data_IF_228563051751
#
_entry.id   IF_228563051751
#
_cell.length_a   1.000
_cell.length_b   1.000
_cell.length_c   1.000
_cell.angle_alpha   90.00
_cell.angle_beta   90.00
_cell.angle_gamma   90.00
#
_symmetry.space_group_name_H-M   'P 1'
#
loop_
_entity.id
_entity.type
_entity.pdbx_description
1 polymer ?
#
# COMPACT_ATOMS: atom_id res chain seq x y z
N UNK A 1 -22.36 33.80 86.64
CA UNK A 1 -23.34 34.60 86.33
C UNK A 1 -23.84 34.71 84.46
N UNK A 2 -25.30 34.54 84.61
CA UNK A 2 -26.16 34.09 83.92
C UNK A 2 -26.07 35.40 82.84
N UNK A 3 -26.36 35.31 81.33
CA UNK A 3 -28.25 35.64 81.17
C UNK A 3 -28.39 35.28 80.07
N UNK A 4 -28.97 34.39 79.10
CA UNK A 4 -30.13 34.27 78.80
C UNK A 4 -30.55 35.02 77.11
N UNK A 5 -31.10 34.05 75.71
CA UNK A 5 -32.38 34.54 74.90
C UNK A 5 -31.51 34.34 73.53
N UNK A 6 -31.75 33.62 72.59
CA UNK A 6 -32.86 33.43 71.84
C UNK A 6 -33.00 34.42 70.76
N UNK A 7 -33.44 33.94 69.79
CA UNK A 7 -34.39 34.04 68.75
C UNK A 7 -34.06 33.00 67.37
N UNK A 8 -35.43 32.50 67.69
CA UNK A 8 -35.20 31.67 66.15
C UNK A 8 -35.84 32.67 64.98
N UNK A 9 -35.19 32.17 64.26
CA UNK A 9 -36.18 32.36 62.70
C UNK A 9 -36.05 31.37 61.44
N UNK A 10 -36.74 30.19 62.03
CA UNK A 10 -37.01 28.93 60.68
C UNK A 10 -37.51 29.68 59.20
N UNK A 11 -36.52 29.90 58.78
CA UNK A 11 -36.63 30.47 57.32
C UNK A 11 -36.70 29.31 56.42
N UNK A 12 -38.13 28.86 56.02
CA UNK A 12 -38.32 27.71 55.03
C UNK A 12 -38.41 27.96 53.78
N UNK A 13 -37.04 27.93 53.58
CA UNK A 13 -36.66 27.66 51.97
C UNK A 13 -37.39 26.42 51.29
N UNK A 14 -38.65 26.97 50.43
CA UNK A 14 -39.15 26.46 49.46
C UNK A 14 -38.40 25.31 48.82
N UNK A 15 -38.24 23.69 48.94
CA UNK A 15 -37.70 22.28 48.21
C UNK A 15 -38.87 22.69 46.67
N UNK A 16 -38.22 23.88 45.88
CA UNK A 16 -38.10 23.59 44.36
C UNK A 16 -37.03 21.97 44.24
N UNK A 17 -37.95 21.06 44.26
CA UNK A 17 -37.66 19.73 43.84
C UNK A 17 -37.32 19.95 41.91
N UNK A 18 -36.50 20.94 41.79
CA UNK A 18 -35.83 20.52 40.36
C UNK A 18 -35.17 19.54 40.35
N UNK A 19 -36.05 18.22 39.90
CA UNK A 19 -35.21 17.08 39.10
C UNK A 19 -35.00 17.64 37.86
N UNK A 20 -33.73 17.94 38.07
CA UNK A 20 -33.10 18.24 37.30
C UNK A 20 -32.67 16.41 36.75
N UNK A 21 -33.63 16.30 35.30
CA UNK A 21 -33.24 15.40 34.88
C UNK A 21 -31.14 15.71 34.38
N UNK A 22 -30.74 15.32 35.67
CA UNK A 22 -29.15 15.00 35.36
C UNK A 22 -29.33 13.54 34.40
N UNK A 23 -29.24 13.67 32.85
CA UNK A 23 -29.24 12.43 32.12
C UNK A 23 -27.99 12.14 32.50
N UNK A 24 -28.03 11.27 33.77
CA UNK A 24 -26.93 10.04 33.77
C UNK A 24 -27.20 9.43 32.47
N UNK A 25 -26.21 9.88 31.82
CA UNK A 25 -25.42 9.65 30.76
C UNK A 25 -24.29 8.73 32.25
N UNK A 26 -24.89 7.63 31.68
CA UNK A 26 -24.11 6.21 32.05
C UNK A 26 -23.63 6.42 30.51
N UNK A 27 -22.27 7.29 31.23
CA UNK A 27 -21.13 6.86 30.23
C UNK A 27 -21.11 5.41 30.50
N UNK A 28 -21.62 4.30 29.55
CA UNK A 28 -20.91 3.42 29.31
C UNK A 28 -19.82 3.48 28.83
N UNK A 29 -18.82 2.90 29.81
CA UNK A 29 -17.54 2.98 29.89
C UNK A 29 -17.68 1.91 28.85
N UNK A 30 -17.46 1.64 27.30
CA UNK A 30 -17.98 0.73 26.70
C UNK A 30 -15.84 0.19 26.87
N UNK A 31 -16.16 -1.31 27.69
CA UNK A 31 -14.89 -1.71 27.97
C UNK A 31 -14.37 -2.05 27.01
N UNK A 32 -13.12 -0.75 25.95
CA UNK A 32 -12.95 -0.84 25.10
C UNK A 32 -11.64 -1.92 24.24
N UNK A 33 -12.91 -3.18 24.18
CA UNK A 33 -11.73 -4.68 24.05
C UNK A 33 -10.70 -4.48 23.12
N UNK A 34 -10.81 -3.32 22.91
CA UNK A 34 -9.54 -3.61 21.74
C UNK A 34 -8.91 -2.13 22.16
N UNK A 35 -7.48 -2.43 21.91
CA UNK A 35 -6.30 -1.18 21.79
C UNK A 35 -6.43 -0.54 20.50
N UNK A 36 -6.57 0.96 20.37
CA UNK A 36 -6.91 1.64 19.32
C UNK A 36 -5.36 2.35 18.53
N UNK A 37 -4.57 1.90 17.68
CA UNK A 37 -3.95 3.21 17.20
C UNK A 37 -3.99 3.12 16.04
N UNK A 38 -2.86 4.69 15.80
CA UNK A 38 -2.99 5.52 14.31
C UNK A 38 -2.28 4.38 13.44
N UNK A 39 -3.29 4.70 12.61
CA UNK A 39 -2.43 3.85 11.42
C UNK A 39 -1.73 4.88 10.35
N UNK A 40 -0.52 4.45 9.86
CA UNK A 40 -0.02 5.78 9.17
C UNK A 40 0.12 4.58 7.40
N UNK A 41 -0.76 5.34 6.11
CA UNK A 41 -0.77 4.80 5.64
C UNK A 41 -0.02 5.47 4.48
N UNK A 42 1.15 5.02 3.57
CA UNK A 42 1.69 5.32 2.40
C UNK A 42 0.94 5.58 1.53
N UNK A 43 1.73 6.57 0.43
CA UNK A 43 1.41 6.56 -0.89
C UNK A 43 1.16 5.54 -1.80
N UNK A 44 2.25 4.63 -1.72
CA UNK A 44 2.15 3.08 -1.92
C UNK A 44 1.21 1.91 -1.06
N UNK A 45 0.26 2.36 -0.69
CA UNK A 45 -0.88 1.76 -0.41
C UNK A 45 -0.24 0.70 1.15
N UNK A 46 1.11 0.89 1.66
CA UNK A 46 1.57 -0.02 2.67
C UNK A 46 0.61 0.83 3.58
N UNK A 47 0.77 0.06 5.09
CA UNK A 47 0.82 0.61 6.13
C UNK A 47 1.62 0.39 6.94
N UNK A 48 1.73 0.85 8.03
CA UNK A 48 2.30 0.77 9.59
C UNK A 48 1.78 1.32 10.64
N UNK A 49 1.95 0.78 11.51
CA UNK A 49 1.23 1.09 13.31
C UNK A 49 1.93 2.54 13.78
N UNK A 50 1.24 3.07 14.62
CA UNK A 50 1.95 4.69 14.77
C UNK A 50 1.92 4.65 16.30
N UNK A 51 1.53 5.55 16.55
CA UNK A 51 1.39 5.70 18.26
C UNK A 51 -0.07 4.91 18.66
N UNK A 52 -0.18 4.47 19.79
CA UNK A 52 -1.06 4.14 20.44
C UNK A 52 -2.19 5.11 20.89
N UNK A 53 -3.02 5.69 20.87
CA UNK A 53 -4.42 6.76 20.84
C UNK A 53 -4.95 6.09 21.88
N UNK A 54 -6.02 4.76 22.12
CA UNK A 54 -6.39 4.59 23.52
C UNK A 54 -6.21 3.06 23.76
N UNK A 55 -5.24 2.91 24.91
CA UNK A 55 -5.33 1.32 25.25
C UNK A 55 -6.96 0.79 25.61
N UNK A 56 -6.42 -0.11 25.55
CA UNK A 56 -7.65 -1.55 26.08
C UNK A 56 -7.74 -1.30 27.83
N UNK A 57 -9.00 -1.79 28.56
CA UNK A 57 -8.93 -2.20 29.77
C UNK A 57 -7.07 -2.93 29.98
N UNK A 58 -7.30 -4.28 29.55
CA UNK A 58 -6.59 -5.36 29.30
C UNK A 58 -5.06 -4.38 29.76
N UNK A 59 -4.83 -3.43 28.39
CA UNK A 59 -3.53 -2.86 28.45
C UNK A 59 -3.52 -2.13 29.63
N UNK A 60 -4.40 -1.55 30.30
CA UNK A 60 -4.29 -0.45 31.72
C UNK A 60 -4.23 -1.32 32.71
N UNK A 61 -4.82 -2.27 32.82
CA UNK A 61 -4.31 -3.48 34.15
C UNK A 61 -3.40 -3.63 33.91
N UNK A 62 -2.20 -4.41 32.87
CA UNK A 62 -0.88 -4.58 32.39
C UNK A 62 -0.13 -3.40 32.94
N UNK A 63 -0.38 -1.78 32.76
CA UNK A 63 0.26 -0.88 32.99
C UNK A 63 0.05 -0.94 34.79
N UNK A 64 -0.61 -1.54 35.33
CA UNK A 64 -1.29 -0.69 36.63
C UNK A 64 -0.40 -2.10 37.32
N UNK A 65 0.27 -3.21 36.96
CA UNK A 65 0.66 -4.21 37.47
C UNK A 65 -0.31 -4.85 38.00
N UNK A 66 -1.00 -5.19 37.43
CA UNK A 66 -2.67 -6.12 38.25
C UNK A 66 -2.65 -6.86 37.11
N UNK A 67 -2.26 -7.19 35.90
CA UNK A 67 -2.13 -8.07 34.91
C UNK A 67 -1.23 -8.60 34.10
N UNK A 68 -0.52 -9.45 33.98
CA UNK A 68 0.54 -10.26 33.59
C UNK A 68 0.79 -10.24 32.36
N UNK A 69 0.29 -10.16 31.27
CA UNK A 69 0.68 -10.02 29.65
C UNK A 69 -0.20 -8.66 29.09
N UNK A 70 0.44 -8.30 28.12
CA UNK A 70 0.27 -7.16 27.32
C UNK A 70 -0.75 -7.56 25.90
N UNK A 71 -1.83 -6.62 25.97
CA UNK A 71 -2.64 -6.40 24.72
C UNK A 71 -2.30 -6.64 23.22
N UNK A 72 -1.63 -8.24 22.61
CA UNK A 72 -1.41 -7.96 21.57
C UNK A 72 -2.39 -7.40 20.04
N UNK A 73 -3.51 -7.15 20.40
CA UNK A 73 -4.38 -7.14 19.69
C UNK A 73 -4.75 -5.71 19.23
N UNK A 74 -3.71 -5.41 17.94
CA UNK A 74 -3.84 -3.80 17.09
C UNK A 74 -5.62 -3.82 16.63
N UNK A 75 -5.79 -2.65 17.08
CA UNK A 75 -7.22 -2.43 15.44
C UNK A 75 -6.57 -0.78 15.67
N UNK A 76 -6.86 -0.89 14.41
CA UNK A 76 -6.91 1.19 13.38
C UNK A 76 -8.53 1.39 13.56
N UNK A 77 -8.56 2.11 14.05
CA UNK A 77 -9.50 3.74 13.76
C UNK A 77 -9.79 4.09 12.84
N UNK A 78 -10.91 4.20 11.60
CA UNK A 78 -10.83 4.89 10.78
C UNK A 78 -10.62 6.62 10.39
N UNK A 79 -10.94 7.52 11.82
CA UNK A 79 -10.76 8.54 11.85
C UNK A 79 -9.61 9.08 12.52
N UNK A 80 -8.51 7.97 12.54
CA UNK A 80 -7.05 7.72 13.20
C UNK A 80 -5.93 7.47 12.25
N UNK A 81 -6.16 7.52 10.96
CA UNK A 81 -5.58 7.44 10.03
C UNK A 81 -4.89 8.30 9.28
N UNK A 82 -3.58 8.53 9.14
CA UNK A 82 -2.76 9.29 8.60
C UNK A 82 -2.18 8.89 7.33
N UNK A 83 -2.49 9.63 6.25
CA UNK A 83 -1.81 9.48 4.95
C UNK A 83 -0.59 10.37 4.70
N UNK A 84 0.07 9.40 4.16
CA UNK A 84 1.52 10.31 4.21
C UNK A 84 1.86 10.02 2.93
N UNK A 85 2.69 10.87 1.92
CA UNK A 85 2.66 11.13 1.05
C UNK A 85 4.42 10.93 0.45
N UNK A 86 4.50 9.73 1.05
CA UNK A 86 6.16 8.68 0.83
C UNK A 86 5.63 7.35 0.28
N UNK A 87 6.91 6.63 0.35
CA UNK A 87 7.11 5.60 -0.10
C UNK A 87 7.44 4.84 1.69
N UNK A 88 6.77 3.64 1.61
CA UNK A 88 7.31 2.69 2.65
C UNK A 88 8.53 2.29 2.60
N UNK A 89 9.24 2.73 3.69
CA UNK A 89 10.84 2.37 3.42
C UNK A 89 11.11 0.57 2.55
N UNK A 90 10.38 -0.39 2.22
CA UNK A 90 10.31 -1.14 1.55
C UNK A 90 9.95 -1.55 0.21
N UNK A 91 9.30 -0.64 -0.36
CA UNK A 91 9.07 0.32 -1.27
C UNK A 91 10.19 1.43 -2.20
N UNK A 92 10.77 2.28 -1.16
CA UNK A 92 12.20 3.01 -1.74
C UNK A 92 13.23 2.30 -1.99
N UNK A 93 13.60 0.96 -1.19
CA UNK A 93 14.29 0.22 -1.70
C UNK A 93 13.97 -0.31 -2.39
N UNK A 94 13.37 -1.01 -3.20
CA UNK A 94 12.51 -1.54 -4.52
C UNK A 94 12.61 -0.28 -5.47
N UNK A 95 12.23 1.00 -5.67
CA UNK A 95 11.90 1.85 -6.14
C UNK A 95 14.04 2.17 -6.65
N UNK A 96 14.84 2.56 -5.53
CA UNK A 96 16.32 2.57 -5.67
C UNK A 96 17.01 1.89 -6.70
N UNK A 97 16.40 0.49 -6.23
CA UNK A 97 17.22 -0.94 -7.07
C UNK A 97 16.74 -0.75 -8.80
N UNK A 98 15.33 -0.74 -8.75
CA UNK A 98 15.03 -0.33 -10.10
C UNK A 98 15.34 0.88 -10.76
N UNK A 99 15.08 1.96 -10.50
CA UNK A 99 16.32 3.50 -10.79
C UNK A 99 17.95 3.21 -11.10
N UNK A 100 18.35 2.25 -10.12
CA UNK A 100 19.73 2.01 -10.56
C UNK A 100 20.03 0.86 -11.82
N UNK A 101 19.22 0.10 -11.93
CA UNK A 101 19.10 -0.81 -13.11
C UNK A 101 18.69 -0.25 -14.22
N UNK A 102 17.65 0.81 -14.08
CA UNK A 102 17.62 1.26 -15.42
C UNK A 102 18.57 2.52 -16.07
N UNK A 103 19.13 3.35 -15.36
CA UNK A 103 20.07 3.70 -15.14
C UNK A 103 21.32 3.19 -16.14
N UNK A 104 21.92 1.94 -15.86
CA UNK A 104 22.72 0.88 -15.82
C UNK A 104 22.15 0.46 -17.84
N UNK A 105 20.73 0.20 -17.80
CA UNK A 105 20.22 0.01 -19.09
C UNK A 105 20.57 0.90 -20.25
N UNK A 106 20.11 1.95 -19.76
CA UNK A 106 20.38 3.12 -20.80
C UNK A 106 21.61 3.78 -21.06
N UNK A 107 22.71 3.66 -20.18
CA UNK A 107 23.96 3.58 -20.44
C UNK A 107 24.35 2.52 -21.17
N UNK A 108 24.09 1.34 -21.10
CA UNK A 108 24.70 0.07 -22.26
C UNK A 108 23.91 0.47 -23.50
N UNK A 109 22.90 1.09 -23.73
CA UNK A 109 22.15 1.04 -24.76
C UNK A 109 22.32 2.82 -25.51
N UNK A 110 22.94 3.27 -25.02
CA UNK A 110 23.74 4.48 -25.29
C UNK A 110 25.39 4.14 -26.09
N UNK A 111 25.60 2.84 -24.92
CA UNK A 111 27.53 2.52 -26.21
C UNK A 111 26.88 1.68 -26.85
N UNK A 112 26.05 0.87 -26.86
CA UNK A 112 25.44 -0.16 -28.62
C UNK A 112 25.16 0.65 -28.94
N UNK A 113 24.20 1.73 -29.70
CA UNK A 113 24.00 2.70 -30.44
C UNK A 113 25.44 3.83 -30.91
N UNK A 114 26.16 4.06 -29.90
CA UNK A 114 27.74 4.66 -30.30
C UNK A 114 28.07 3.74 -31.37
N UNK A 115 28.37 2.84 -30.38
CA UNK A 115 29.16 0.82 -31.39
C UNK A 115 28.83 1.03 -33.13
N UNK A 116 27.34 0.78 -32.92
CA UNK A 116 26.41 0.76 -34.38
C UNK A 116 26.82 2.08 -35.20
N UNK A 117 26.57 3.07 -34.70
CA UNK A 117 26.96 4.19 -35.25
C UNK A 117 28.54 4.62 -36.17
N UNK A 118 29.55 3.84 -35.11
CA UNK A 118 30.92 3.29 -35.80
C UNK A 118 30.68 2.86 -37.02
N UNK A 119 30.42 1.47 -36.66
CA UNK A 119 30.65 0.19 -37.69
C UNK A 119 29.40 0.77 -38.74
N UNK A 120 28.32 1.47 -39.08
CA UNK A 120 27.63 1.71 -39.97
C UNK A 120 28.67 3.59 -40.48
N UNK A 121 29.13 4.12 -40.13
CA UNK A 121 30.11 4.83 -40.47
C UNK A 121 31.31 4.61 -41.32
N UNK A 122 31.40 3.20 -40.87
CA UNK A 122 32.01 2.44 -41.42
C UNK A 122 32.22 1.65 -42.67
N UNK A 123 30.92 1.22 -42.96
CA UNK A 123 30.40 0.69 -44.31
C UNK A 123 30.61 1.48 -45.19
N UNK A 124 30.07 2.37 -45.12
CA UNK A 124 30.05 3.88 -45.94
C UNK A 124 31.10 4.50 -46.38
N UNK A 125 32.12 4.40 -45.59
CA UNK A 125 33.34 5.12 -46.49
C UNK A 125 34.30 3.72 -46.96
N UNK A 126 33.63 2.41 -46.72
CA UNK A 126 34.20 1.43 -47.99
C UNK A 126 33.85 0.49 -48.99
N UNK A 127 32.60 1.58 -49.13
CA UNK A 127 31.98 1.41 -50.40
C UNK A 127 32.24 2.62 -51.50
N UNK A 128 33.81 2.85 -52.03
CA UNK A 128 34.48 3.14 -53.16
C UNK A 128 33.27 2.16 -53.90
N UNK A 129 32.80 3.01 -55.11
CA UNK A 129 32.41 2.40 -56.24
C UNK A 129 33.00 1.39 -56.77
N UNK A 130 33.09 0.49 -57.16
CA UNK A 130 33.80 -0.63 -58.25
C UNK A 130 32.90 -0.25 -59.35
N UNK A 131 33.33 1.15 -60.36
CA UNK A 131 33.26 0.73 -61.57
C UNK A 131 33.68 -0.50 -61.83
N UNK A 132 32.73 -1.27 -61.95
CA UNK A 132 33.08 -2.63 -62.85
C UNK A 132 32.28 -2.28 -63.88
N UNK A 133 32.04 -1.65 -64.92
CA UNK A 133 31.09 -1.96 -66.12
C UNK A 133 31.50 -3.70 -66.76
N UNK A 134 30.32 -3.75 -66.24
CA UNK A 134 30.38 -5.19 -66.61
C UNK A 134 29.18 -5.58 -67.69
N UNK A 135 29.89 -4.88 -69.02
CA UNK A 135 28.93 -5.50 -70.48
C UNK A 135 28.60 -6.83 -70.41
N UNK A 136 27.08 -6.98 -70.70
CA UNK A 136 26.46 -8.23 -70.98
C UNK A 136 25.51 -8.81 -69.64
N UNK A 137 25.48 -8.73 -68.60
CA UNK A 137 24.27 -9.00 -67.96
C UNK A 137 22.89 -8.25 -68.04
N UNK A 138 22.06 -9.03 -68.61
CA UNK A 138 20.56 -8.90 -68.75
C UNK A 138 20.41 -8.38 -67.09
N UNK A 139 19.78 -7.45 -66.85
CA UNK A 139 19.39 -7.07 -65.27
C UNK A 139 17.61 -7.49 -65.58
N UNK A 140 17.61 -8.73 -64.99
CA UNK A 140 16.61 -9.05 -64.60
C UNK A 140 15.67 -7.91 -63.33
N UNK A 141 15.16 -7.38 -63.80
CA UNK A 141 13.45 -6.61 -63.34
C UNK A 141 13.22 -7.41 -61.87
N UNK A 142 13.92 -7.16 -60.65
CA UNK A 142 13.27 -7.71 -59.57
C UNK A 142 12.01 -6.43 -59.24
N UNK A 143 11.22 -6.86 -59.44
CA UNK A 143 9.57 -6.63 -59.09
C UNK A 143 9.58 -6.26 -57.92
N UNK A 144 8.65 -4.23 -57.76
CA UNK A 144 8.94 -3.92 -56.86
C UNK A 144 8.09 -5.11 -55.85
N UNK A 145 8.70 -5.05 -54.66
CA UNK A 145 7.92 -5.34 -53.32
C UNK A 145 6.95 -4.64 -52.95
N UNK A 146 5.44 -5.21 -53.07
CA UNK A 146 4.70 -4.27 -53.04
C UNK A 146 4.69 -4.38 -51.73
N UNK A 147 4.16 -3.29 -50.94
CA UNK A 147 3.98 -2.60 -48.91
C UNK A 147 2.32 -3.00 -49.05
N UNK A 148 1.99 -3.67 -49.55
CA UNK A 148 0.43 -4.11 -48.98
C UNK A 148 0.31 -5.14 -48.20
N UNK A 149 -0.55 -5.68 -46.94
CA UNK A 149 -0.57 -6.31 -45.76
C UNK A 149 0.55 -6.83 -44.75
N UNK A 150 1.14 -5.84 -44.39
CA UNK A 150 0.98 -5.75 -42.80
C UNK A 150 -0.05 -5.03 -41.76
N UNK A 151 -0.81 -6.08 -41.93
CA UNK A 151 -2.55 -5.78 -41.25
C UNK A 151 -1.04 -6.42 -40.15
N UNK A 152 -0.83 -5.92 -39.12
CA UNK A 152 -0.59 -6.75 -37.70
C UNK A 152 -2.02 -7.52 -37.22
N UNK A 153 -2.17 -8.49 -37.27
CA UNK A 153 -2.82 -9.35 -36.68
C UNK A 153 -1.98 -8.83 -35.15
N UNK A 154 -2.42 -8.07 -34.47
CA UNK A 154 -2.06 -8.44 -32.62
C UNK A 154 -2.69 -10.22 -32.64
N UNK A 155 -1.53 -10.63 -32.44
CA UNK A 155 -1.87 -12.52 -32.16
C UNK A 155 -2.32 -12.19 -30.29
N UNK A 156 -3.26 -13.03 -30.64
CA UNK A 156 -3.62 -13.04 -28.58
C UNK A 156 -2.69 -13.24 -28.37
N UNK A 157 -1.76 -13.14 -27.68
CA UNK A 157 -0.68 -13.91 -26.59
C UNK A 157 -1.11 -14.71 -25.74
N UNK A 158 -1.39 -15.85 -26.30
CA UNK A 158 -1.91 -16.83 -25.66
C UNK A 158 -0.91 -17.55 -24.91
N UNK A 159 -0.50 -16.83 -23.30
CA UNK A 159 -0.40 -16.74 -22.74
C UNK A 159 -0.36 -18.41 -22.00
N UNK A 160 0.93 -18.90 -22.47
CA UNK A 160 0.88 -20.44 -21.53
C UNK A 160 1.27 -20.20 -20.56
N UNK A 161 0.01 -21.35 -19.30
CA UNK A 161 -0.33 -20.73 -18.42
C UNK A 161 0.85 -21.88 -17.70
N UNK A 162 1.58 -22.39 -18.06
CA UNK A 162 2.51 -23.66 -17.46
C UNK A 162 3.36 -23.67 -17.32
N UNK A 163 4.29 -22.65 -17.12
CA UNK A 163 5.54 -22.31 -16.88
C UNK A 163 6.13 -21.19 -15.94
N UNK A 164 5.28 -20.82 -14.54
CA UNK A 164 5.47 -19.97 -13.35
C UNK A 164 5.20 -20.75 -12.45
N UNK A 165 5.88 -22.03 -12.30
CA UNK A 165 6.13 -22.42 -11.00
C UNK A 165 7.46 -22.60 -10.88
N UNK A 166 8.38 -21.32 -10.63
CA UNK A 166 9.59 -21.69 -9.27
C UNK A 166 9.61 -20.32 -9.00
N UNK A 167 9.68 -19.11 -8.34
CA UNK A 167 10.29 -18.91 -7.93
C UNK A 167 9.75 -17.30 -6.82
N UNK A 168 9.30 -17.77 -5.23
CA UNK A 168 9.42 -16.42 -4.43
C UNK A 168 7.86 -16.28 -3.54
N UNK A 169 7.85 -17.34 -2.86
CA UNK A 169 6.86 -17.10 -1.68
C UNK A 169 6.93 -15.89 -1.26
N UNK A 170 6.26 -15.11 -1.51
CA UNK A 170 5.73 -13.91 -0.66
C UNK A 170 4.57 -13.99 0.00
N UNK A 171 4.51 -14.01 1.20
CA UNK A 171 2.99 -15.01 2.09
C UNK A 171 2.22 -13.32 2.05
N UNK A 172 1.21 -13.41 0.84
CA UNK A 172 -0.09 -12.98 1.20
C UNK A 172 -1.04 -13.69 1.55
N UNK A 173 -1.03 -13.18 3.06
CA UNK A 173 -2.50 -13.71 4.13
C UNK A 173 -3.75 -13.67 3.10
N UNK A 174 -4.54 -14.88 2.00
CA UNK A 174 -5.93 -14.29 2.15
C UNK A 174 -6.19 -15.15 2.94
N UNK A 175 -7.07 -14.28 4.12
CA UNK A 175 -8.16 -15.26 4.83
C UNK A 175 -9.20 -15.86 4.58
N UNK A 176 -8.88 -17.00 4.16
CA UNK A 176 -10.41 -18.18 3.87
C UNK A 176 -11.47 -17.88 4.72
N UNK A 177 -12.09 -16.95 4.51
CA UNK A 177 -13.83 -17.39 5.14
C UNK A 177 -14.02 -18.83 5.28
N UNK A 178 -14.25 -19.19 6.51
CA UNK A 178 -15.07 -20.65 7.03
C UNK A 178 -16.22 -20.21 6.44
N UNK A 179 -16.92 -20.86 6.19
CA UNK A 179 -18.35 -21.53 5.77
C UNK A 179 -18.25 -22.42 7.18
N UNK A 180 -19.36 -21.78 7.75
CA UNK A 180 -19.45 -23.07 9.18
C UNK A 180 -21.32 -23.61 8.63
N UNK A 181 -20.65 -25.16 8.72
CA UNK A 181 -21.89 -25.93 8.60
C UNK A 181 -22.91 -25.77 9.56
N UNK A 182 -24.56 -25.59 9.61
CA UNK A 182 -24.97 -25.56 10.67
C UNK A 182 -25.65 -27.60 10.70
N UNK A 183 -25.31 -28.23 11.56
CA UNK A 183 -25.73 -29.21 11.85
C UNK A 183 -27.11 -28.84 12.85
N UNK A 184 -28.13 -29.78 12.09
CA UNK A 184 -29.27 -29.49 13.31
C UNK A 184 -29.67 -30.79 13.63
N UNK A 185 -29.55 -30.68 15.01
CA UNK A 185 -29.97 -31.55 15.89
C UNK A 185 -31.32 -31.95 15.39
N UNK A 186 -32.03 -32.92 15.77
CA UNK A 186 -33.11 -34.29 15.98
C UNK A 186 -33.89 -34.04 17.31
#
# INVERSE_FOLDING_TARGET
>A
MDIKTQMSNTHLHNSISNKSRTCNFHHQQHTKIMCWHQRIIYSCNHYTWGAEITPCALEKLYRAGEWSEPCETMNSHPLHSLTVQKLCKKCQRKRSKLEGTMSRLKALMKELNESLSKLKKEETWAQEPPLISIAGVELIPVSPVDEDDEKWLCSPFLLDEKSFASRGANSCRTTKYVQGKKQASI
#
